data_IF_379963159914
#
_entry.id   IF_379963159914
#
_cell.length_a   1.000
_cell.length_b   1.000
_cell.length_c   1.000
_cell.angle_alpha   90.00
_cell.angle_beta   90.00
_cell.angle_gamma   90.00
#
_symmetry.space_group_name_H-M   'P 1'
#
loop_
_entity.id
_entity.type
_entity.pdbx_description
1 polymer ?
#
# COMPACT_ATOMS: atom_id res chain seq x y z
N UNK A 1 7.11 3.62 41.47
CA UNK A 1 6.90 4.64 40.46
C UNK A 1 7.31 6.01 40.11
N UNK A 2 8.24 6.07 39.12
CA UNK A 2 8.75 7.51 38.93
C UNK A 2 8.00 8.46 38.57
N UNK A 3 8.17 9.34 39.25
CA UNK A 3 7.78 10.96 39.04
C UNK A 3 7.77 11.32 37.59
N UNK A 4 7.40 11.42 36.70
CA UNK A 4 7.50 11.98 35.42
C UNK A 4 7.72 13.11 35.17
N UNK A 5 9.43 13.53 35.09
CA UNK A 5 9.35 15.15 35.00
C UNK A 5 8.57 15.81 33.81
N UNK A 6 7.50 16.58 34.47
CA UNK A 6 6.75 17.24 33.44
C UNK A 6 7.34 18.39 32.52
N UNK A 7 8.59 18.33 32.48
CA UNK A 7 9.13 19.46 31.12
C UNK A 7 10.26 18.36 30.68
N UNK A 8 9.54 17.12 30.30
CA UNK A 8 10.01 16.34 29.24
C UNK A 8 9.31 17.04 27.69
N UNK A 9 10.55 17.39 27.22
CA UNK A 9 10.24 17.10 25.58
C UNK A 9 10.12 16.58 25.00
N UNK A 10 10.48 14.86 25.61
CA UNK A 10 10.32 13.76 24.61
C UNK A 10 10.21 12.90 26.08
N UNK A 11 8.47 12.26 25.42
CA UNK A 11 7.84 11.09 26.15
C UNK A 11 8.33 9.74 25.73
N UNK A 12 8.96 8.82 26.29
CA UNK A 12 9.86 7.44 25.70
C UNK A 12 8.15 6.31 26.28
N UNK A 13 7.77 5.69 25.51
CA UNK A 13 6.96 4.24 25.99
C UNK A 13 7.26 3.73 24.50
N UNK A 14 6.72 1.87 24.95
CA UNK A 14 6.61 1.22 23.80
C UNK A 14 5.57 1.95 22.52
N UNK A 15 4.22 1.98 23.60
CA UNK A 15 2.80 2.32 23.06
C UNK A 15 2.50 3.63 23.71
N UNK A 16 1.76 3.92 23.07
CA UNK A 16 0.79 5.03 23.07
C UNK A 16 -0.41 4.85 22.56
N UNK A 17 -1.84 5.04 23.02
CA UNK A 17 -3.18 4.59 22.99
C UNK A 17 -3.92 5.98 23.23
N UNK A 18 -4.51 6.23 22.04
CA UNK A 18 -5.95 7.39 21.94
C UNK A 18 -6.79 6.44 22.26
N UNK A 19 -7.62 6.43 23.31
CA UNK A 19 -8.86 6.28 23.71
C UNK A 19 -10.14 6.88 23.80
N UNK A 20 -11.15 6.25 24.06
CA UNK A 20 -12.47 6.80 23.88
C UNK A 20 -12.95 7.14 25.55
N UNK A 21 -14.32 7.73 25.82
CA UNK A 21 -15.00 7.78 26.86
C UNK A 21 -15.28 6.67 27.42
N UNK A 22 -15.36 5.25 26.77
CA UNK A 22 -15.98 3.52 27.07
C UNK A 22 -14.12 2.91 27.23
N UNK A 23 -13.23 3.85 27.16
CA UNK A 23 -11.92 3.08 27.23
C UNK A 23 -11.66 2.08 25.99
N UNK A 24 -12.26 2.67 25.18
CA UNK A 24 -12.01 1.76 23.61
C UNK A 24 -10.81 2.54 22.56
N UNK A 25 -9.99 1.81 22.64
CA UNK A 25 -8.43 2.33 21.34
C UNK A 25 -9.43 2.36 20.01
N UNK A 26 -9.22 4.02 19.75
CA UNK A 26 -8.94 4.71 18.63
C UNK A 26 -8.16 4.61 17.67
N UNK A 27 -6.87 5.08 18.41
CA UNK A 27 -5.65 4.84 18.01
C UNK A 27 -4.32 4.59 18.69
N UNK A 28 -3.02 3.36 17.86
CA UNK A 28 -2.22 3.07 18.61
C UNK A 28 -0.49 3.49 18.35
N UNK A 29 0.20 4.23 18.66
CA UNK A 29 1.38 4.21 18.11
C UNK A 29 2.27 3.30 19.11
N UNK A 30 3.12 3.05 18.52
CA UNK A 30 3.82 2.03 19.16
C UNK A 30 5.00 0.95 18.47
N UNK A 31 5.71 0.43 18.97
CA UNK A 31 6.89 0.02 18.32
C UNK A 31 6.70 -1.93 19.13
N UNK A 32 6.71 -2.85 17.77
CA UNK A 32 6.66 -4.38 17.94
C UNK A 32 7.69 -4.68 18.10
N UNK A 33 7.60 -5.99 17.82
CA UNK A 33 9.41 -6.80 18.55
C UNK A 33 10.36 -6.37 16.85
N UNK A 34 11.14 -7.18 16.89
CA UNK A 34 12.20 -6.96 15.75
C UNK A 34 11.95 -5.29 15.09
N UNK A 35 11.52 -4.54 15.75
CA UNK A 35 12.14 -3.09 15.13
C UNK A 35 11.41 -2.87 14.30
N UNK A 36 10.00 -3.27 14.09
CA UNK A 36 8.74 -2.58 13.63
C UNK A 36 8.03 -1.74 14.54
N UNK A 37 7.55 -0.91 13.59
CA UNK A 37 6.62 0.32 14.22
C UNK A 37 5.67 0.74 13.61
N UNK A 38 4.60 1.32 14.02
CA UNK A 38 3.48 1.72 13.48
C UNK A 38 2.54 2.33 13.94
N UNK A 39 1.50 3.40 13.53
CA UNK A 39 0.59 3.72 13.43
C UNK A 39 -0.75 2.98 13.28
N UNK A 40 -1.81 3.11 13.86
CA UNK A 40 -2.98 2.43 14.05
C UNK A 40 -4.49 3.18 14.32
N UNK A 41 -5.20 3.64 13.21
CA UNK A 41 -6.31 4.02 13.94
C UNK A 41 -7.55 3.41 13.44
N UNK A 42 -8.50 2.85 14.16
CA UNK A 42 -9.47 2.02 14.60
C UNK A 42 -10.95 2.48 14.32
N UNK A 43 -12.28 1.59 13.83
CA UNK A 43 -13.39 1.63 14.43
C UNK A 43 -13.58 0.33 14.55
N UNK A 44 -14.35 0.89 15.94
CA UNK A 44 -14.31 -0.48 16.90
C UNK A 44 -13.24 -1.31 17.02
N UNK A 45 -13.20 -2.29 16.70
CA UNK A 45 -11.55 -3.72 17.03
C UNK A 45 -11.11 -3.57 15.52
N UNK A 46 -11.58 -2.72 14.21
CA UNK A 46 -11.02 -3.14 13.39
C UNK A 46 -10.23 -1.79 13.14
N UNK A 47 -8.97 -2.10 12.53
CA UNK A 47 -8.41 -1.15 12.14
C UNK A 47 -8.62 -0.70 10.30
N UNK A 48 -8.93 0.92 10.68
CA UNK A 48 -9.08 1.33 9.52
C UNK A 48 -8.14 1.93 8.50
N UNK A 49 -6.92 2.31 9.34
CA UNK A 49 -5.33 2.88 8.92
C UNK A 49 -4.53 2.11 9.65
N UNK A 50 -3.59 1.95 9.00
CA UNK A 50 -2.39 1.17 9.05
C UNK A 50 -1.11 2.25 8.36
N UNK A 51 -0.03 2.88 9.35
CA UNK A 51 1.16 3.34 8.77
C UNK A 51 2.26 2.98 9.48
N UNK A 52 3.33 2.13 8.82
CA UNK A 52 4.54 2.13 9.37
C UNK A 52 5.37 0.95 8.83
N UNK A 53 6.67 0.69 9.74
CA UNK A 53 7.66 -0.56 8.92
C UNK A 53 7.48 -1.80 9.67
N UNK A 54 7.36 -2.68 8.77
CA UNK A 54 7.95 -4.16 9.38
C UNK A 54 9.35 -4.48 9.82
N UNK A 55 9.14 -5.71 10.32
CA UNK A 55 10.72 -6.30 10.49
C UNK A 55 11.67 -6.27 9.29
N UNK A 56 11.11 -6.42 8.22
CA UNK A 56 12.21 -6.49 7.27
C UNK A 56 12.70 -4.71 6.41
N UNK A 57 12.09 -4.01 7.16
CA UNK A 57 12.61 -2.35 7.03
C UNK A 57 11.51 -1.84 5.47
N UNK A 58 10.29 -2.77 5.33
CA UNK A 58 9.70 -2.29 4.12
C UNK A 58 8.90 -1.21 5.11
N UNK A 59 8.26 -0.30 4.41
CA UNK A 59 7.26 1.26 4.76
C UNK A 59 5.84 0.75 3.99
N UNK A 60 4.94 0.70 4.62
CA UNK A 60 3.44 0.64 4.65
C UNK A 60 2.49 1.83 4.84
N UNK A 61 1.57 2.43 4.19
CA UNK A 61 0.56 2.86 4.68
C UNK A 61 -0.86 2.05 4.08
N UNK A 62 -1.56 2.08 4.25
CA UNK A 62 -2.72 0.60 4.18
C UNK A 62 -4.07 1.24 4.87
N UNK A 63 -5.22 1.68 3.99
CA UNK A 63 -6.47 2.17 3.94
C UNK A 63 -7.55 0.52 3.80
N UNK A 64 -8.42 0.47 4.86
CA UNK A 64 -9.24 -0.65 4.61
C UNK A 64 -10.54 -0.15 4.96
N UNK A 65 -11.99 -1.34 4.01
CA UNK A 65 -12.69 -1.24 4.59
C UNK A 65 -13.76 -1.71 5.44
N UNK A 66 -14.96 -1.47 5.39
CA UNK A 66 -15.50 -2.02 7.03
C UNK A 66 -15.51 -3.31 6.81
N UNK A 67 -14.95 -4.33 6.50
CA UNK A 67 -15.03 -5.65 6.45
C UNK A 67 -13.23 -5.95 6.97
N UNK A 68 -12.71 -5.06 7.23
CA UNK A 68 -11.33 -5.11 7.37
C UNK A 68 -10.27 -5.21 6.39
N UNK A 69 -10.94 -5.35 5.42
CA UNK A 69 -10.17 -5.99 3.92
C UNK A 69 -8.97 -4.51 3.19
N UNK A 70 -8.14 -4.57 3.19
CA UNK A 70 -6.84 -3.76 2.64
C UNK A 70 -7.68 -3.06 1.26
N UNK A 71 -8.40 -1.52 1.12
CA UNK A 71 -8.90 -1.72 0.00
C UNK A 71 -7.96 -0.26 -0.97
N UNK A 72 -6.62 0.07 -0.15
CA UNK A 72 -5.87 0.80 -0.64
C UNK A 72 -4.82 0.66 -0.10
N UNK A 73 -3.61 0.64 -0.26
CA UNK A 73 -1.97 0.46 0.00
C UNK A 73 -0.99 1.12 -1.05
N UNK A 74 -0.09 1.92 0.24
CA UNK A 74 1.34 2.36 -0.26
C UNK A 74 2.34 1.96 -0.10
N UNK A 75 3.48 1.10 -0.46
CA UNK A 75 4.64 0.98 -0.20
C UNK A 75 5.33 1.13 -0.50
N UNK A 76 6.87 0.59 0.24
CA UNK A 76 8.45 0.68 -0.43
C UNK A 76 9.05 -0.65 0.19
N UNK A 77 9.74 -0.96 -0.23
CA UNK A 77 10.40 -2.47 -0.06
C UNK A 77 11.30 -1.90 0.59
N UNK A 78 11.68 -3.18 0.86
CA UNK A 78 13.02 -2.97 1.85
C UNK A 78 14.74 -2.32 1.27
N UNK A 79 14.46 -2.83 -0.48
CA UNK A 79 15.32 -2.21 -1.20
C UNK A 79 15.39 -0.62 -1.14
N UNK A 80 14.32 -0.14 -0.94
CA UNK A 80 14.08 1.58 -0.82
C UNK A 80 13.48 1.78 -2.49
N UNK A 81 12.94 0.35 -2.99
CA UNK A 81 12.11 0.49 -4.35
C UNK A 81 10.81 0.65 -3.87
N UNK A 82 10.21 1.96 -4.68
CA UNK A 82 8.97 2.19 -3.93
C UNK A 82 8.01 1.46 -4.74
N UNK A 83 7.72 0.30 -4.70
CA UNK A 83 6.78 -0.95 -4.89
C UNK A 83 5.45 -0.59 -4.23
N UNK A 84 4.43 -0.31 -5.13
CA UNK A 84 2.80 -0.53 -5.04
C UNK A 84 1.88 0.15 -4.34
N UNK A 85 1.28 1.16 -5.53
CA UNK A 85 0.01 1.70 -4.95
C UNK A 85 -1.08 0.62 -5.73
N UNK A 86 -1.92 -0.03 -4.38
CA UNK A 86 -2.77 -1.22 -4.83
C UNK A 86 -3.86 -0.25 -4.72
N UNK A 87 -5.22 -0.54 -5.64
CA UNK A 87 -6.11 -0.66 -5.23
C UNK A 87 -6.95 -2.14 -5.40
N UNK A 88 -7.40 -2.77 -4.06
CA UNK A 88 -8.27 -3.68 -4.01
C UNK A 88 -9.48 -3.91 -3.91
N UNK A 89 -10.23 -4.69 -3.98
CA UNK A 89 -12.00 -5.14 -3.94
C UNK A 89 -11.54 -6.57 -3.01
N UNK A 90 -12.65 -6.56 -2.79
CA UNK A 90 -13.09 -8.40 -1.58
C UNK A 90 -12.78 -9.58 -2.70
N UNK A 91 -12.19 -10.17 -2.21
CA UNK A 91 -11.25 -10.82 -0.98
C UNK A 91 -9.66 -10.38 -1.21
N UNK A 92 -9.82 -9.00 -1.25
CA UNK A 92 -8.02 -8.33 -1.57
C UNK A 92 -7.60 -8.99 -2.60
N UNK A 93 -8.40 -8.77 -4.09
CA UNK A 93 -7.85 -9.20 -5.21
C UNK A 93 -7.66 -7.32 -5.83
N UNK A 94 -6.37 -7.66 -6.34
CA UNK A 94 -5.21 -6.17 -7.12
C UNK A 94 -6.77 -5.65 -7.93
N UNK A 95 -6.84 -5.05 -8.18
CA UNK A 95 -7.71 -3.61 -9.29
C UNK A 95 -6.88 -3.17 -10.39
N UNK A 96 -6.06 -2.27 -9.61
CA UNK A 96 -5.19 -1.77 -9.95
C UNK A 96 -4.05 -1.62 -9.55
N UNK A 97 -2.45 -1.55 -10.11
CA UNK A 97 -1.11 -1.10 -9.54
C UNK A 97 -0.47 0.11 -10.47
N UNK A 98 0.16 0.57 -9.56
CA UNK A 98 1.24 1.33 -10.11
C UNK A 98 2.94 0.73 -9.31
N UNK A 99 3.69 0.22 -10.11
CA UNK A 99 4.74 0.14 -10.13
C UNK A 99 5.95 0.39 -10.59
N UNK A 100 6.91 0.96 -10.08
CA UNK A 100 8.57 1.42 -10.41
C UNK A 100 9.49 0.12 -9.58
N UNK A 101 9.98 -0.50 -10.73
CA UNK A 101 11.17 -1.08 -10.97
C UNK A 101 12.35 -0.70 -11.09
N UNK A 102 13.49 -1.18 -10.09
CA UNK A 102 14.44 -1.14 -9.79
C UNK A 102 15.53 -0.71 -11.05
N UNK A 103 15.15 -0.53 -12.28
CA UNK A 103 15.77 -0.15 -13.32
C UNK A 103 15.49 1.05 -13.99
N UNK A 104 14.31 1.85 -13.09
CA UNK A 104 13.44 3.05 -13.45
C UNK A 104 12.65 2.72 -14.56
N UNK A 105 12.32 1.45 -14.60
CA UNK A 105 10.94 1.41 -15.32
C UNK A 105 9.52 1.45 -14.54
N UNK A 106 8.55 2.26 -15.38
CA UNK A 106 7.15 2.51 -14.05
C UNK A 106 6.19 2.06 -15.35
N UNK A 107 5.21 1.44 -14.18
CA UNK A 107 4.20 0.31 -14.87
C UNK A 107 3.09 0.75 -14.42
N UNK A 108 1.34 1.04 -14.64
CA UNK A 108 0.51 0.61 -14.50
C UNK A 108 -0.18 -0.23 -14.73
N UNK A 109 -0.94 -1.56 -14.41
CA UNK A 109 -1.27 -2.48 -14.36
C UNK A 109 -3.19 -2.15 -14.10
N UNK A 110 -4.18 -2.51 -14.51
CA UNK A 110 -4.93 -2.84 -14.08
C UNK A 110 -6.27 -3.91 -14.96
N UNK A 111 -7.04 -5.00 -13.71
CA UNK A 111 -7.13 -5.85 -13.51
C UNK A 111 -8.82 -6.27 -13.37
N UNK A 112 -9.17 -7.40 -13.68
CA UNK A 112 -10.77 -7.51 -13.99
C UNK A 112 -11.17 -8.28 -12.67
N UNK A 113 -12.48 -8.37 -12.52
CA UNK A 113 -13.23 -8.99 -11.55
C UNK A 113 -12.76 -10.72 -11.14
N UNK A 114 -11.92 -10.95 -11.88
CA UNK A 114 -11.33 -12.43 -11.91
C UNK A 114 -9.91 -12.33 -11.88
N UNK A 115 -9.38 -11.26 -11.93
CA UNK A 115 -7.89 -11.09 -11.50
C UNK A 115 -6.89 -11.00 -12.93
N UNK A 116 -7.31 -10.97 -13.57
CA UNK A 116 -7.22 -11.10 -15.09
C UNK A 116 -7.00 -9.67 -15.79
N UNK A 117 -5.69 -9.44 -15.92
CA UNK A 117 -5.10 -8.28 -16.73
C UNK A 117 -5.81 -7.77 -17.55
N UNK A 118 -6.00 -6.85 -18.42
CA UNK A 118 -6.96 -6.22 -19.16
C UNK A 118 -5.97 -4.80 -19.86
N UNK A 119 -5.20 -4.04 -18.58
CA UNK A 119 -4.43 -2.85 -19.13
C UNK A 119 -3.18 -3.18 -18.74
N UNK A 120 -2.24 -2.76 -19.51
CA UNK A 120 -0.87 -2.45 -19.18
C UNK A 120 -0.21 -1.57 -19.97
N UNK A 121 0.23 -0.24 -19.18
CA UNK A 121 1.55 1.25 -19.28
C UNK A 121 2.29 0.80 -18.72
N UNK A 122 3.28 0.67 -20.07
CA UNK A 122 4.81 1.03 -18.93
C UNK A 122 5.57 1.89 -19.56
N UNK A 123 7.05 2.26 -18.82
CA UNK A 123 7.52 3.43 -19.69
C UNK A 123 8.98 2.11 -19.07
N UNK A 124 9.80 1.98 -20.44
CA UNK A 124 10.78 1.06 -19.92
C UNK A 124 11.69 2.42 -19.65
N UNK A 125 12.98 1.97 -18.58
CA UNK A 125 14.22 2.26 -19.01
C UNK A 125 14.82 3.89 -19.67
N UNK A 126 14.84 3.15 -20.85
CA UNK A 126 15.48 3.44 -22.16
C UNK A 126 13.80 4.56 -22.38
N UNK A 127 12.82 4.95 -21.83
CA UNK A 127 11.88 5.58 -22.51
C UNK A 127 11.00 5.07 -23.33
N UNK A 128 11.08 3.97 -23.44
CA UNK A 128 10.04 3.32 -24.70
C UNK A 128 8.79 2.86 -24.10
N UNK A 129 7.63 3.62 -24.15
CA UNK A 129 6.08 3.43 -23.83
C UNK A 129 5.65 2.30 -24.54
N UNK A 130 5.01 1.28 -23.80
CA UNK A 130 4.21 0.26 -24.49
C UNK A 130 2.98 0.15 -23.34
N UNK A 131 2.21 0.01 -24.32
CA UNK A 131 0.68 -0.35 -23.88
C UNK A 131 0.07 -1.73 -24.64
N UNK A 132 -0.67 -1.92 -23.77
CA UNK A 132 -1.59 -3.68 -23.76
C UNK A 132 -2.41 -3.31 -23.50
N UNK A 133 -4.01 -3.91 -24.52
CA UNK A 133 -4.94 -3.90 -24.29
C UNK A 133 -5.35 -5.61 -24.51
N UNK A 134 -5.83 -5.80 -23.29
CA UNK A 134 -6.31 -7.50 -23.71
C UNK A 134 -8.06 -7.98 -23.14
N UNK A 135 -8.13 -8.21 -24.31
CA UNK A 135 -9.75 -9.04 -24.30
C UNK A 135 -9.97 -10.11 -22.61
N UNK A 136 -11.03 -10.35 -22.88
CA UNK A 136 -11.59 -11.42 -21.41
C UNK A 136 -10.70 -12.86 -21.30
N UNK A 137 -10.27 -13.05 -22.65
CA UNK A 137 -9.65 -14.44 -23.21
C UNK A 137 -8.09 -14.20 -22.46
N UNK A 138 -7.62 -12.80 -22.73
CA UNK A 138 -6.52 -12.51 -22.36
C UNK A 138 -5.69 -12.24 -23.49
N UNK A 139 -5.94 -12.28 -24.84
CA UNK A 139 -6.16 -11.67 -26.22
C UNK A 139 -5.33 -10.39 -26.13
N UNK A 140 -4.58 -9.96 -27.05
CA UNK A 140 -4.81 -8.41 -27.58
C UNK A 140 -5.85 -8.14 -27.85
N UNK A 141 -6.16 -6.52 -27.63
CA UNK A 141 -7.48 -6.47 -28.18
C UNK A 141 -7.32 -5.46 -28.93
N UNK A 142 -8.28 -6.17 -30.85
CA UNK A 142 -7.80 -5.41 -31.97
C UNK A 142 -7.86 -3.90 -32.05
N UNK A 143 -8.52 -3.26 -31.03
CA UNK A 143 -8.62 -1.46 -30.82
C UNK A 143 -7.73 -0.70 -30.78
N UNK A 144 -6.23 -1.40 -30.09
CA UNK A 144 -4.89 -0.66 -30.18
C UNK A 144 -4.20 -1.60 -30.13
N UNK A 145 -3.52 -2.02 -31.51
CA UNK A 145 -2.37 -2.64 -31.75
C UNK A 145 -1.34 -2.13 -30.93
N UNK A 146 -0.44 -3.17 -30.17
CA UNK A 146 0.56 -2.45 -29.41
C UNK A 146 1.58 -1.65 -30.25
N UNK A 147 1.04 -0.71 -30.67
CA UNK A 147 1.74 0.24 -31.37
C UNK A 147 2.66 0.92 -30.11
N UNK A 148 3.93 0.79 -30.86
CA UNK A 148 4.73 2.11 -30.63
C UNK A 148 4.84 3.39 -30.76
N UNK A 149 4.36 4.33 -29.59
CA UNK A 149 4.52 5.84 -29.52
C UNK A 149 5.93 6.19 -29.52
N UNK A 150 6.53 6.94 -30.93
CA UNK A 150 7.56 7.27 -31.53
C UNK A 150 7.03 9.00 -31.16
N UNK A 151 7.76 9.67 -30.92
CA UNK A 151 7.63 11.35 -30.72
C UNK A 151 8.35 11.87 -32.29
#
# INVERSE_FOLDING_TARGET
MAEGDINANIVQARQFQLVDDQNNVLALLGSGPNGSAGLEIYKGDTPRLSLGTDETGRVSLSLRDNAGTISVRLAVDSSGSPTVFTFRDAPERVRAQILLQDDGAVGVTLTDGMGAERVNITVLADGLALVGLYDKDGNPSDGLANERLED
#
